data_IF_901042217093
#
_entry.id   IF_901042217093
#
_cell.length_a   1.000
_cell.length_b   1.000
_cell.length_c   1.000
_cell.angle_alpha   90.00
_cell.angle_beta   90.00
_cell.angle_gamma   90.00
#
_symmetry.space_group_name_H-M   'P 1'
#
loop_
_entity.id
_entity.type
_entity.pdbx_description
1 polymer ?
#
# COMPACT_ATOMS: atom_id res chain seq x y z
N UNK A 1 -17.12 19.58 -14.38
CA UNK A 1 -16.85 19.73 -15.74
C UNK A 1 -15.08 19.04 -16.45
N UNK A 2 -15.61 18.38 -16.60
CA UNK A 2 -13.78 17.50 -17.01
C UNK A 2 -13.69 18.48 -18.54
N UNK A 3 -12.35 19.11 -17.66
CA UNK A 3 -11.51 19.83 -19.06
C UNK A 3 -10.72 18.51 -19.76
N UNK A 4 -11.53 18.10 -20.91
CA UNK A 4 -10.77 17.18 -22.28
C UNK A 4 -9.78 17.72 -22.65
N UNK A 5 -8.76 17.04 -22.46
CA UNK A 5 -7.08 16.67 -23.15
C UNK A 5 -7.39 17.01 -24.52
N UNK A 6 -7.76 17.74 -24.97
CA UNK A 6 -7.72 17.56 -26.50
C UNK A 6 -6.43 17.94 -27.54
N UNK A 7 -5.44 17.21 -27.32
CA UNK A 7 -4.82 17.00 -28.28
C UNK A 7 -3.25 16.73 -28.03
N UNK A 8 -3.25 15.77 -26.74
CA UNK A 8 -1.96 14.91 -26.70
C UNK A 8 -2.37 13.47 -26.43
N UNK A 9 -1.67 12.85 -27.48
CA UNK A 9 -2.44 11.37 -27.13
C UNK A 9 -1.30 10.66 -26.15
N UNK A 10 -1.99 9.62 -25.26
CA UNK A 10 -1.26 8.87 -24.60
C UNK A 10 -0.11 7.86 -24.72
N UNK A 11 0.84 8.47 -24.10
CA UNK A 11 2.11 7.01 -24.03
C UNK A 11 1.23 5.33 -23.98
N UNK A 12 0.95 5.28 -22.73
CA UNK A 12 -0.03 4.36 -22.39
C UNK A 12 -1.25 4.36 -22.07
N UNK A 13 -2.21 4.11 -22.57
CA UNK A 13 -3.50 4.05 -22.48
C UNK A 13 -4.36 2.22 -22.04
N UNK A 14 -5.42 2.05 -20.76
CA UNK A 14 -5.86 1.08 -20.36
C UNK A 14 -7.31 1.28 -21.09
N UNK A 15 -7.64 0.12 -21.44
CA UNK A 15 -9.14 0.32 -21.68
C UNK A 15 -10.01 -0.92 -20.86
N UNK A 16 -10.93 -0.79 -19.86
CA UNK A 16 -11.27 -1.75 -19.08
C UNK A 16 -10.95 -2.92 -18.86
N UNK A 17 -9.59 -2.02 -18.28
CA UNK A 17 -8.89 -3.22 -17.39
C UNK A 17 -8.98 -3.78 -16.19
N UNK A 18 -9.04 -5.59 -16.79
CA UNK A 18 -10.14 -6.13 -15.47
C UNK A 18 -8.67 -7.23 -15.04
N UNK A 19 -8.94 -7.35 -13.44
CA UNK A 19 -7.90 -8.70 -13.18
C UNK A 19 -8.46 -9.54 -12.09
N UNK A 20 -8.59 -10.48 -12.60
CA UNK A 20 -9.51 -11.73 -11.81
C UNK A 20 -8.35 -13.03 -11.56
N UNK A 21 -8.33 -13.52 -10.54
CA UNK A 21 -7.07 -14.42 -9.78
C UNK A 21 -8.39 -15.84 -9.74
N UNK A 22 -8.46 -17.11 -10.33
CA UNK A 22 -9.04 -18.19 -9.79
C UNK A 22 -8.77 -18.68 -8.59
N UNK A 23 -9.36 -19.34 -7.87
CA UNK A 23 -9.61 -20.12 -6.41
C UNK A 23 -9.85 -21.27 -6.70
N UNK A 24 -9.07 -22.11 -5.80
CA UNK A 24 -8.96 -23.57 -5.70
C UNK A 24 -10.41 -24.45 -5.73
N UNK A 25 -11.69 -23.19 -5.39
CA UNK A 25 -12.95 -23.98 -5.62
C UNK A 25 -13.65 -23.67 -6.54
N UNK A 26 -12.89 -23.24 -7.79
CA UNK A 26 -13.49 -23.07 -8.87
C UNK A 26 -14.25 -21.51 -9.37
N UNK A 27 -14.18 -20.44 -8.11
CA UNK A 27 -14.60 -19.16 -7.70
C UNK A 27 -13.46 -18.31 -8.90
N UNK A 28 -13.87 -17.34 -9.00
CA UNK A 28 -12.73 -16.16 -8.89
C UNK A 28 -13.14 -14.77 -8.15
N UNK A 29 -11.90 -14.55 -7.77
CA UNK A 29 -11.57 -13.11 -6.97
C UNK A 29 -11.28 -12.27 -7.71
N UNK A 30 -12.17 -11.00 -8.58
CA UNK A 30 -11.87 -10.24 -9.03
C UNK A 30 -10.91 -9.13 -8.45
N UNK A 31 -9.93 -8.29 -8.66
CA UNK A 31 -9.04 -7.35 -7.96
C UNK A 31 -9.43 -6.31 -8.50
N UNK A 32 -9.13 -6.09 -10.16
CA UNK A 32 -9.59 -4.85 -10.08
C UNK A 32 -10.71 -4.98 -11.16
N UNK A 33 -11.67 -4.76 -11.40
CA UNK A 33 -12.74 -4.20 -12.01
C UNK A 33 -12.35 -3.44 -13.14
N UNK A 34 -13.38 -3.20 -14.03
CA UNK A 34 -13.21 -2.39 -15.42
C UNK A 34 -12.98 -1.04 -15.43
N UNK A 35 -11.91 -0.80 -15.71
CA UNK A 35 -11.04 0.47 -15.38
C UNK A 35 -10.48 0.94 -16.60
N UNK A 36 -10.48 2.34 -16.91
CA UNK A 36 -10.23 3.25 -17.99
C UNK A 36 -8.94 4.08 -17.01
N UNK A 37 -7.89 3.86 -17.88
CA UNK A 37 -6.94 4.79 -17.34
C UNK A 37 -5.74 5.27 -18.32
N UNK A 38 -5.21 6.51 -18.39
CA UNK A 38 -4.33 6.95 -19.17
C UNK A 38 -3.05 7.46 -18.52
N UNK A 39 -1.69 7.35 -19.60
CA UNK A 39 -0.27 8.15 -19.26
C UNK A 39 -0.29 8.97 -20.08
N UNK A 40 0.21 10.25 -19.81
CA UNK A 40 0.18 11.63 -20.67
C UNK A 40 1.58 11.62 -20.50
N UNK A 41 2.44 12.33 -21.50
CA UNK A 41 3.68 12.86 -21.51
C UNK A 41 3.77 14.15 -21.02
N UNK A 42 4.82 14.00 -19.91
CA UNK A 42 5.06 15.60 -19.30
C UNK A 42 4.30 15.34 -17.85
N UNK A 43 4.26 13.79 -16.95
CA UNK A 43 3.06 14.34 -16.20
C UNK A 43 3.92 12.92 -15.25
N UNK A 44 3.72 13.64 -14.06
CA UNK A 44 4.21 12.82 -12.86
C UNK A 44 2.62 12.07 -12.84
N UNK A 45 2.37 10.89 -12.59
CA UNK A 45 0.90 10.04 -11.95
C UNK A 45 1.28 9.43 -10.84
N UNK A 46 0.65 9.76 -9.94
CA UNK A 46 0.52 8.71 -8.46
C UNK A 46 -0.72 8.40 -8.38
N UNK A 47 -0.45 6.48 -7.91
CA UNK A 47 -1.33 5.42 -7.87
C UNK A 47 -1.67 5.79 -6.19
N UNK A 48 -2.64 5.96 -5.62
CA UNK A 48 -2.88 6.19 -4.11
C UNK A 48 -3.99 5.24 -4.30
N UNK A 49 -3.72 4.49 -2.79
CA UNK A 49 -5.37 3.59 -2.51
C UNK A 49 -4.81 2.33 -1.14
N UNK A 50 -5.49 2.14 -0.67
CA UNK A 50 -4.96 1.22 0.99
C UNK A 50 -4.11 -0.04 0.62
N UNK A 51 -3.26 -0.33 1.71
CA UNK A 51 -2.41 -1.49 1.20
C UNK A 51 -3.48 -3.13 0.48
N UNK A 52 -3.11 -3.81 0.09
CA UNK A 52 -3.60 -4.73 -1.00
C UNK A 52 -5.10 -4.48 -1.82
N UNK A 53 -5.23 -2.82 -2.04
CA UNK A 53 -6.27 -2.25 -3.25
C UNK A 53 -5.81 -3.11 -4.70
N UNK A 54 -4.68 -3.52 -4.68
CA UNK A 54 -4.15 -3.85 -6.20
C UNK A 54 -3.28 -2.63 -6.59
N UNK A 55 -2.97 -1.88 -6.41
CA UNK A 55 -2.31 -0.81 -7.08
C UNK A 55 -0.84 -1.73 -7.45
N UNK A 56 -0.08 -2.27 -7.52
CA UNK A 56 1.08 -2.98 -7.61
C UNK A 56 0.69 -4.23 -8.39
N UNK A 57 -0.80 -4.23 -8.42
CA UNK A 57 -1.36 -5.64 -9.48
C UNK A 57 -1.26 -4.87 -10.91
N UNK A 58 -2.62 -3.58 -10.69
CA UNK A 58 -2.11 -2.54 -12.18
C UNK A 58 -1.38 -1.82 -12.43
N UNK A 59 0.17 -1.36 -11.27
CA UNK A 59 0.97 -1.28 -12.02
C UNK A 59 1.68 -2.47 -12.96
N UNK A 60 1.69 -3.97 -12.81
CA UNK A 60 2.63 -4.46 -13.28
C UNK A 60 1.83 -4.79 -14.65
N UNK A 61 0.17 -4.67 -14.93
CA UNK A 61 -0.43 -4.95 -15.87
C UNK A 61 -0.21 -3.78 -16.91
N UNK A 62 -0.03 -2.56 -16.62
CA UNK A 62 0.48 -1.26 -16.92
C UNK A 62 1.59 -1.74 -18.09
N UNK A 63 2.37 -2.01 -17.13
CA UNK A 63 3.92 -2.33 -17.59
C UNK A 63 4.23 -3.79 -18.06
N UNK A 64 2.79 -4.54 -19.27
CA UNK A 64 3.09 -5.91 -19.37
C UNK A 64 3.95 -6.93 -18.82
N UNK A 65 3.70 -6.37 -17.17
CA UNK A 65 4.17 -8.14 -16.83
C UNK A 65 3.77 -8.72 -16.05
N UNK A 66 2.30 -8.38 -16.23
CA UNK A 66 1.41 -9.23 -15.51
C UNK A 66 0.54 -9.33 -17.05
N UNK A 67 -0.52 -10.28 -17.31
CA UNK A 67 -1.18 -10.66 -18.06
C UNK A 67 -2.59 -9.61 -17.50
N UNK A 68 -3.84 -9.15 -18.08
CA UNK A 68 -4.71 -9.11 -18.03
C UNK A 68 -5.97 -9.58 -18.21
N UNK A 69 -6.58 -9.84 -17.54
CA UNK A 69 -8.00 -10.66 -17.55
C UNK A 69 -8.82 -10.25 -18.47
N UNK A 70 -9.32 -9.09 -18.36
CA UNK A 70 -9.79 -8.34 -19.37
C UNK A 70 -9.51 -7.19 -19.67
N UNK A 71 -10.07 -7.03 -20.92
CA UNK A 71 -9.30 -5.58 -21.57
C UNK A 71 -8.20 -5.34 -21.78
N UNK A 72 -7.51 -3.95 -22.48
CA UNK A 72 -6.47 -4.10 -23.13
C UNK A 72 -5.80 -3.12 -22.87
N UNK A 73 -4.24 -3.14 -22.66
CA UNK A 73 -3.65 -2.17 -22.64
C UNK A 73 -2.75 -1.80 -24.02
N UNK A 74 -2.40 -0.79 -24.13
CA UNK A 74 -2.02 -0.08 -25.30
C UNK A 74 -0.55 0.80 -25.20
N UNK A 75 0.16 0.53 -25.92
CA UNK A 75 1.55 1.44 -26.30
C UNK A 75 1.54 2.64 -27.32
N UNK A 76 1.33 3.78 -27.24
CA UNK A 76 1.07 4.43 -28.71
C UNK A 76 0.31 3.87 -29.24
N UNK A 77 -1.38 3.01 -28.77
CA UNK A 77 -2.17 3.07 -29.43
C UNK A 77 -2.11 1.52 -29.81
N UNK A 78 -0.81 0.79 -29.63
CA UNK A 78 -0.54 -0.67 -30.11
C UNK A 78 -0.33 -1.63 -28.71
N UNK A 79 -1.46 -2.70 -28.87
CA UNK A 79 -1.65 -3.31 -28.18
C UNK A 79 -0.23 -3.77 -27.42
N UNK A 80 -0.17 -3.84 -26.10
CA UNK A 80 1.30 -4.15 -25.07
C UNK A 80 1.45 -6.12 -25.71
N UNK A 81 0.22 -6.62 -25.40
CA UNK A 81 0.81 -8.15 -26.09
C UNK A 81 1.20 -8.43 -27.22
N UNK A 82 1.07 -7.45 -28.01
CA UNK A 82 2.16 -7.97 -29.49
C UNK A 82 3.40 -6.91 -29.40
N UNK A 83 3.85 -5.75 -28.18
CA UNK A 83 4.97 -5.12 -28.29
C UNK A 83 5.38 -5.16 -26.67
N UNK A 84 6.56 -5.30 -26.78
CA UNK A 84 7.40 -4.86 -25.93
C UNK A 84 7.42 -3.62 -25.10
N UNK A 85 6.54 -2.77 -24.26
CA UNK A 85 7.02 -1.01 -24.33
C UNK A 85 7.99 -0.81 -23.33
N UNK A 86 8.64 0.56 -23.86
CA UNK A 86 9.76 1.10 -23.02
C UNK A 86 9.63 1.42 -22.02
N UNK A 87 9.57 0.69 -20.93
CA UNK A 87 9.54 1.12 -19.37
C UNK A 87 10.72 0.41 -19.02
N UNK A 88 10.73 1.51 -17.42
CA UNK A 88 10.98 0.50 -16.81
C UNK A 88 10.29 0.75 -15.13
N UNK A 89 10.49 -0.41 -14.19
CA UNK A 89 10.40 -0.25 -13.03
C UNK A 89 11.39 -0.03 -11.59
N UNK A 90 10.96 0.76 -10.79
CA UNK A 90 11.46 0.54 -9.73
C UNK A 90 10.61 -0.34 -8.45
N UNK A 91 11.07 -1.04 -7.74
CA UNK A 91 10.08 -2.42 -6.96
C UNK A 91 10.62 -1.46 -5.41
N UNK A 92 9.45 -1.89 -4.72
CA UNK A 92 9.54 -1.25 -3.04
C UNK A 92 10.93 -2.58 -2.62
N UNK A 93 11.21 -3.48 -3.04
CA UNK A 93 12.47 -4.11 -2.70
C UNK A 93 13.24 -4.05 -3.53
N UNK A 94 14.41 -3.35 -2.78
CA UNK A 94 15.57 -3.08 -3.84
C UNK A 94 15.77 -4.09 -5.15
N UNK A 95 15.44 -5.20 -5.27
CA UNK A 95 15.41 -6.07 -6.24
C UNK A 95 17.14 -6.28 -6.59
N UNK A 96 18.22 -6.03 -6.60
CA UNK A 96 19.48 -5.54 -6.82
C UNK A 96 20.42 -6.81 -7.17
N UNK A 97 20.82 -7.67 -7.92
CA UNK A 97 21.68 -8.72 -7.53
C UNK A 97 22.67 -8.78 -6.76
N UNK A 98 22.86 -9.57 -5.26
CA UNK A 98 23.30 -9.40 -4.69
C UNK A 98 24.73 -9.58 -4.98
N UNK A 99 25.34 -10.73 -5.82
CA UNK A 99 26.39 -11.35 -6.24
C UNK A 99 27.15 -9.96 -7.61
N UNK A 100 26.51 -9.11 -7.83
CA UNK A 100 26.85 -8.34 -8.68
C UNK A 100 27.37 -6.56 -8.04
N UNK A 101 28.41 -5.89 -8.55
CA UNK A 101 28.75 -4.83 -7.93
C UNK A 101 27.55 -3.77 -8.26
N UNK A 102 27.73 -2.09 -8.11
CA UNK A 102 26.42 -1.48 -8.61
C UNK A 102 26.96 -1.11 -9.99
N UNK A 103 27.91 -1.19 -10.80
CA UNK A 103 28.51 -0.93 -12.28
C UNK A 103 27.50 -1.93 -12.49
N UNK A 104 27.44 -3.67 -12.21
CA UNK A 104 27.31 -4.65 -13.66
C UNK A 104 25.88 -4.90 -12.62
N UNK A 105 25.32 -4.22 -11.94
CA UNK A 105 23.68 -4.19 -11.17
C UNK A 105 23.39 -2.65 -12.80
N UNK A 106 23.69 -1.88 -12.57
CA UNK A 106 23.54 -1.16 -13.59
C UNK A 106 23.56 -1.63 -15.31
N UNK A 107 24.88 -2.23 -15.53
CA UNK A 107 24.88 -2.52 -17.01
C UNK A 107 24.12 -3.81 -16.63
N UNK A 108 23.14 -4.79 -16.43
CA UNK A 108 22.56 -5.71 -16.33
C UNK A 108 21.41 -5.70 -17.59
N UNK A 109 20.43 -4.39 -17.15
CA UNK A 109 19.23 -4.43 -18.55
C UNK A 109 19.79 -4.30 -19.64
N UNK A 110 21.28 -3.31 -19.94
CA UNK A 110 22.15 -3.13 -20.82
C UNK A 110 22.22 -4.43 -21.70
N UNK A 111 22.92 -5.31 -20.65
CA UNK A 111 23.12 -6.52 -21.49
C UNK A 111 22.25 -7.76 -22.17
N UNK A 112 20.91 -7.46 -21.11
CA UNK A 112 19.69 -8.19 -21.64
C UNK A 112 18.84 -7.56 -22.89
N UNK A 113 19.33 -6.40 -23.20
CA UNK A 113 19.16 -5.60 -24.37
C UNK A 113 20.44 -5.91 -25.40
N UNK A 114 21.08 -6.68 -25.20
CA UNK A 114 22.68 -6.79 -26.09
C UNK A 114 23.36 -5.84 -26.38
N UNK A 115 23.07 -4.80 -26.01
CA UNK A 115 24.13 -3.48 -25.68
C UNK A 115 25.73 -3.56 -25.80
N UNK A 116 26.38 -3.46 -26.80
CA UNK A 116 28.38 -3.93 -26.30
C UNK A 116 29.01 -3.16 -25.19
N UNK A 117 29.28 -3.88 -24.75
CA UNK A 117 30.38 -3.98 -23.46
C UNK A 117 30.61 -2.54 -23.57
N UNK A 118 31.35 -2.02 -24.45
CA UNK A 118 32.01 -0.68 -23.90
C UNK A 118 30.83 0.62 -23.78
N UNK A 119 29.55 0.37 -24.84
CA UNK A 119 28.57 1.53 -24.79
C UNK A 119 27.93 1.15 -23.54
N UNK A 120 27.88 0.05 -23.17
CA UNK A 120 26.82 -0.14 -21.68
C UNK A 120 27.80 0.20 -20.60
N UNK A 121 29.04 0.30 -20.33
CA UNK A 121 29.56 0.54 -19.59
C UNK A 121 29.70 2.24 -19.17
N UNK A 122 29.80 2.84 -20.49
CA UNK A 122 29.67 4.32 -20.77
C UNK A 122 28.54 4.65 -20.19
N UNK A 123 27.23 4.34 -20.53
CA UNK A 123 26.19 4.38 -20.11
C UNK A 123 25.74 4.20 -18.36
N UNK A 124 26.43 3.03 -17.87
CA UNK A 124 26.23 2.92 -16.43
C UNK A 124 27.07 3.67 -15.62
N UNK A 125 28.49 3.64 -16.22
CA UNK A 125 28.80 5.20 -15.72
C UNK A 125 28.71 6.43 -15.44
N UNK A 126 27.73 7.10 -16.59
CA UNK A 126 27.00 8.13 -16.46
C UNK A 126 25.93 8.33 -15.53
N UNK A 127 24.78 7.19 -15.57
CA UNK A 127 24.04 6.92 -14.81
C UNK A 127 24.28 7.23 -13.36
N UNK A 128 25.46 6.11 -12.80
CA UNK A 128 25.73 6.16 -11.54
C UNK A 128 26.21 7.72 -11.11
N UNK A 129 26.81 7.97 -11.84
CA UNK A 129 27.16 9.78 -11.64
C UNK A 129 26.14 10.58 -11.33
N UNK A 130 25.10 10.62 -12.21
CA UNK A 130 23.97 11.56 -12.29
C UNK A 130 23.06 11.53 -10.87
N UNK A 131 23.20 9.83 -10.05
CA UNK A 131 22.70 9.79 -9.23
C UNK A 131 23.53 9.58 -7.78
N UNK A 132 24.87 10.18 -8.12
CA UNK A 132 25.58 10.75 -6.57
C UNK A 132 25.86 9.28 -6.25
N UNK A 133 26.60 8.14 -7.01
CA UNK A 133 26.92 7.08 -6.77
C UNK A 133 28.28 7.34 -7.41
N UNK A 134 28.92 8.54 -7.35
CA UNK A 134 30.52 8.69 -7.76
C UNK A 134 31.42 7.81 -6.44
N UNK A 135 32.36 6.88 -7.11
CA UNK A 135 32.64 6.23 -6.19
C UNK A 135 32.43 4.77 -5.36
N UNK A 136 31.56 4.54 -6.02
CA UNK A 136 30.60 3.25 -5.13
C UNK A 136 30.79 2.11 -6.38
N UNK A 137 31.27 2.24 -7.48
CA UNK A 137 30.74 1.69 -8.94
C UNK A 137 31.02 0.23 -9.19
N UNK A 138 32.35 -0.35 -8.02
CA UNK A 138 33.31 -1.43 -7.54
C UNK A 138 32.34 -2.29 -6.32
N UNK A 139 31.54 -1.37 -5.39
CA UNK A 139 30.66 -2.15 -4.20
C UNK A 139 29.81 -2.68 -4.51
N UNK A 140 29.57 -3.39 -3.21
CA UNK A 140 28.31 -4.95 -3.49
C UNK A 140 27.38 -4.05 -2.88
N UNK A 141 25.81 -4.76 -2.82
CA UNK A 141 24.64 -4.29 -1.98
C UNK A 141 24.80 -4.45 -1.05
N UNK A 142 25.46 -5.42 -0.19
CA UNK A 142 25.64 -5.75 1.34
C UNK A 142 27.01 -4.71 1.78
N UNK A 143 27.55 -3.77 0.94
CA UNK A 143 28.25 -3.07 1.27
C UNK A 143 27.53 -1.26 1.30
N UNK A 144 26.01 -1.48 0.93
CA UNK A 144 25.72 -0.24 0.41
C UNK A 144 24.54 0.00 1.67
N UNK A 145 23.96 1.58 2.13
CA UNK A 145 23.01 1.73 3.16
C UNK A 145 21.65 1.46 2.05
N UNK A 146 20.45 1.36 2.71
CA UNK A 146 19.37 1.28 2.06
C UNK A 146 19.26 2.41 1.08
N UNK A 147 19.27 3.38 1.67
CA UNK A 147 19.18 4.83 0.41
C UNK A 147 19.90 4.62 -0.72
N UNK A 148 21.19 4.39 -0.69
CA UNK A 148 22.54 3.81 -1.70
C UNK A 148 21.67 2.49 -2.38
N UNK A 149 21.58 1.52 -1.68
CA UNK A 149 20.70 0.39 -2.97
C UNK A 149 19.74 1.09 -3.56
N UNK A 150 18.62 2.00 -3.20
CA UNK A 150 17.61 2.60 -3.75
C UNK A 150 17.97 3.12 -5.16
N UNK A 151 19.04 4.10 -4.99
CA UNK A 151 19.51 4.79 -5.73
C UNK A 151 20.13 3.95 -7.08
N UNK A 152 21.08 2.70 -6.40
CA UNK A 152 21.33 1.86 -7.76
C UNK A 152 19.86 1.31 -8.39
N UNK A 153 18.65 0.84 -7.75
CA UNK A 153 17.64 0.38 -8.31
C UNK A 153 17.61 1.34 -9.51
N UNK A 154 16.94 2.79 -8.85
CA UNK A 154 17.16 3.99 -9.80
C UNK A 154 17.78 4.43 -10.88
N UNK A 155 19.06 4.33 -10.95
CA UNK A 155 19.74 4.23 -12.03
C UNK A 155 19.86 2.78 -12.56
N UNK A 156 19.79 1.54 -12.06
CA UNK A 156 19.30 0.38 -13.48
C UNK A 156 17.84 0.89 -14.00
N UNK A 157 16.84 1.42 -13.07
CA UNK A 157 15.94 1.50 -14.43
C UNK A 157 15.83 3.00 -15.16
N UNK A 158 17.05 4.05 -15.19
CA UNK A 158 16.84 4.96 -16.29
C UNK A 158 18.25 4.69 -17.16
N UNK A 159 19.19 3.55 -16.92
CA UNK A 159 19.90 3.57 -17.54
C UNK A 159 20.00 3.31 -19.40
N UNK A 160 18.29 2.62 -18.96
CA UNK A 160 17.81 2.11 -20.32
C UNK A 160 16.82 3.36 -20.99
N UNK A 161 17.17 4.18 -20.72
CA UNK A 161 16.66 5.59 -20.92
C UNK A 161 14.40 5.25 -21.64
N UNK A 162 13.98 4.66 -20.25
CA UNK A 162 12.56 4.48 -20.49
C UNK A 162 11.93 5.14 -21.02
N UNK A 163 10.81 5.27 -22.08
CA UNK A 163 9.59 6.40 -22.06
C UNK A 163 8.74 6.66 -20.82
N UNK A 164 8.55 5.89 -19.55
CA UNK A 164 7.78 5.67 -18.55
C UNK A 164 8.31 4.97 -17.46
N UNK A 165 8.37 5.52 -16.55
CA UNK A 165 9.22 5.65 -15.21
C UNK A 165 8.62 5.04 -14.35
N UNK A 166 8.24 3.68 -13.66
CA UNK A 166 7.52 2.88 -13.50
C UNK A 166 8.21 2.91 -11.83
N UNK A 167 7.35 3.03 -10.87
CA UNK A 167 7.63 2.90 -9.31
C UNK A 167 6.68 2.32 -8.41
N UNK A 168 7.02 1.72 -7.83
CA UNK A 168 5.97 0.42 -7.04
C UNK A 168 6.55 0.97 -5.40
N UNK A 169 5.95 1.84 -4.68
CA UNK A 169 6.55 2.27 -3.05
C UNK A 169 8.04 2.42 -3.13
N UNK A 170 8.70 3.21 -3.92
CA UNK A 170 10.03 3.62 -4.10
C UNK A 170 10.76 3.94 -2.82
N UNK A 171 10.02 4.54 -1.21
CA UNK A 171 10.27 5.50 -0.82
C UNK A 171 10.26 4.35 0.54
N UNK A 172 9.25 3.69 0.60
CA UNK A 172 8.43 2.84 1.65
C UNK A 172 9.22 2.48 2.51
N UNK A 173 10.74 2.03 2.06
CA UNK A 173 11.85 0.70 3.04
C UNK A 173 13.13 2.14 3.50
N UNK A 174 12.76 3.22 3.57
CA UNK A 174 13.76 4.13 3.90
C UNK A 174 13.32 5.14 5.17
N UNK A 175 14.08 5.22 5.79
CA UNK A 175 14.41 6.85 6.95
C UNK A 175 13.22 7.73 6.52
N UNK A 176 13.08 8.46 7.27
CA UNK A 176 12.48 9.70 6.61
C UNK A 176 13.30 10.71 5.65
N UNK A 177 14.35 10.90 6.62
CA UNK A 177 15.52 11.81 5.86
C UNK A 177 15.90 11.24 4.36
N UNK A 178 16.63 10.15 4.62
CA UNK A 178 16.85 9.43 3.02
C UNK A 178 16.13 9.56 1.86
N UNK A 179 14.29 9.43 2.66
CA UNK A 179 13.41 9.14 1.81
C UNK A 179 13.59 10.34 0.98
N UNK A 180 12.96 11.86 2.10
CA UNK A 180 12.87 13.08 1.30
C UNK A 180 13.86 13.43 0.80
N UNK A 181 15.29 13.16 0.79
CA UNK A 181 16.73 13.23 0.19
C UNK A 181 16.08 12.92 -1.29
N UNK A 182 15.92 11.52 -1.01
CA UNK A 182 16.02 10.89 -2.64
C UNK A 182 14.42 11.20 -3.55
N UNK A 183 13.48 11.51 -3.13
CA UNK A 183 12.44 12.53 -3.89
C UNK A 183 12.64 14.15 -4.14
N UNK A 184 13.75 14.43 -3.87
CA UNK A 184 14.37 15.53 -4.29
C UNK A 184 15.44 15.44 -5.45
N UNK A 185 16.14 14.72 -5.12
CA UNK A 185 17.34 14.11 -6.45
C UNK A 185 15.99 13.64 -7.41
N UNK A 186 15.50 13.12 -7.60
CA UNK A 186 14.45 12.65 -8.30
C UNK A 186 13.29 13.44 -8.96
N UNK A 187 12.94 14.27 -8.69
CA UNK A 187 12.55 15.97 -8.68
C UNK A 187 13.94 16.69 -9.12
N UNK A 188 15.07 17.07 -8.67
CA UNK A 188 15.94 17.84 -9.63
C UNK A 188 15.83 16.95 -11.24
N UNK A 189 16.25 15.67 -11.36
CA UNK A 189 16.51 15.01 -12.59
C UNK A 189 15.04 15.07 -13.32
N UNK A 190 13.73 14.81 -13.02
CA UNK A 190 12.40 15.31 -13.82
C UNK A 190 12.47 16.59 -14.14
N UNK A 191 12.90 17.75 -13.12
CA UNK A 191 12.05 19.16 -13.40
C UNK A 191 13.44 19.45 -14.29
N UNK A 192 14.39 19.31 -14.13
CA UNK A 192 15.56 19.51 -15.00
C UNK A 192 15.73 18.78 -16.33
N UNK A 193 14.90 18.03 -16.74
CA UNK A 193 15.03 16.65 -17.65
C UNK A 193 16.46 16.50 -18.39
N UNK A 194 16.74 16.18 -17.27
CA UNK A 194 18.41 15.19 -17.05
C UNK A 194 18.05 13.64 -17.41
N UNK A 195 16.73 13.27 -17.63
CA UNK A 195 16.60 12.24 -17.69
C UNK A 195 15.61 12.50 -19.19
N UNK A 196 15.70 11.10 -20.11
CA UNK A 196 14.56 11.04 -21.19
C UNK A 196 13.28 10.29 -21.05
N UNK A 197 12.70 10.59 -19.96
CA UNK A 197 12.05 10.01 -19.28
C UNK A 197 10.96 11.02 -19.80
N UNK A 198 9.53 10.77 -20.27
CA UNK A 198 8.56 11.50 -21.16
C UNK A 198 7.46 11.30 -19.64
N UNK A 199 7.10 10.36 -18.64
CA UNK A 199 5.82 9.93 -17.75
C UNK A 199 6.66 9.35 -16.58
N UNK A 200 6.48 9.90 -15.51
CA UNK A 200 6.61 8.80 -13.93
C UNK A 200 5.19 8.74 -13.40
N UNK A 201 5.23 7.16 -13.30
CA UNK A 201 4.06 6.64 -12.82
C UNK A 201 4.26 5.79 -11.05
N UNK A 202 3.93 6.89 -10.25
CA UNK A 202 4.15 6.39 -8.87
C UNK A 202 3.13 5.63 -8.09
N UNK A 203 3.33 4.03 -7.64
CA UNK A 203 2.47 3.78 -6.20
C UNK A 203 2.83 4.03 -5.39
N UNK A 204 1.92 4.59 -4.53
CA UNK A 204 2.42 5.13 -3.10
C UNK A 204 1.13 4.79 -2.40
N UNK A 205 0.91 4.75 -0.24
CA UNK A 205 0.98 4.81 0.19
C UNK A 205 0.24 6.25 0.59
N UNK A 206 1.87 7.45 0.85
CA UNK A 206 2.02 8.34 1.27
C UNK A 206 0.73 9.57 0.24
N UNK A 207 0.16 9.52 1.28
CA UNK A 207 -0.52 10.69 0.39
C UNK A 207 0.00 12.59 0.34
N UNK A 208 0.69 12.34 1.13
CA UNK A 208 1.83 14.07 0.89
C UNK A 208 2.53 13.50 0.11
N UNK A 209 3.11 12.34 -0.24
CA UNK A 209 3.97 11.74 -1.13
C UNK A 209 3.60 12.35 -2.35
N UNK A 210 2.27 11.75 -2.93
CA UNK A 210 1.59 12.21 -4.05
C UNK A 210 1.56 13.51 -3.93
N UNK A 211 0.69 14.71 -3.29
CA UNK A 211 0.44 15.80 -3.22
C UNK A 211 2.13 16.30 -3.46
N UNK A 212 3.19 16.28 -3.05
CA UNK A 212 4.31 16.84 -3.33
C UNK A 212 4.96 16.30 -5.31
N UNK A 213 5.07 15.11 -5.10
CA UNK A 213 5.47 14.63 -6.50
C UNK A 213 4.48 14.97 -7.46
N UNK A 214 3.50 14.09 -7.67
CA UNK A 214 2.61 13.94 -8.83
C UNK A 214 1.87 15.75 -9.55
N UNK A 215 1.53 15.78 -10.93
CA UNK A 215 1.05 16.29 -11.56
C UNK A 215 -1.16 15.63 -11.23
N UNK A 216 -0.80 14.56 -11.17
CA UNK A 216 -2.27 13.78 -11.52
C UNK A 216 -2.03 12.61 -10.46
N UNK A 217 -3.49 12.96 -9.72
CA UNK A 217 -3.27 11.78 -8.72
C UNK A 217 -4.30 10.75 -8.75
N UNK A 218 -4.37 9.55 -8.62
CA UNK A 218 -5.20 8.88 -8.78
C UNK A 218 -5.66 7.43 -7.81
N UNK A 219 -6.96 8.09 -7.03
CA UNK A 219 -7.18 7.12 -5.57
C UNK A 219 -8.00 6.00 -6.13
N UNK A 220 -7.49 4.86 -5.83
CA UNK A 220 -7.98 3.33 -6.03
C UNK A 220 -9.04 3.38 -4.95
N UNK A 221 -10.22 2.43 -5.28
CA UNK A 221 -11.00 1.85 -3.94
C UNK A 221 -10.43 0.62 -3.93
N UNK A 222 -11.03 -0.45 -2.81
CA UNK A 222 -10.99 -1.65 -2.80
C UNK A 222 -12.45 -2.51 -3.12
N UNK A 223 -12.25 -3.97 -3.61
CA UNK A 223 -12.59 -4.93 -3.60
C UNK A 223 -14.15 -4.91 -4.05
N UNK A 224 -13.96 -4.76 -5.20
CA UNK A 224 -13.08 -4.78 -5.95
C UNK A 224 -12.43 -3.45 -6.64
N UNK A 225 -10.82 -3.25 -7.04
CA UNK A 225 -10.37 -2.09 -7.59
C UNK A 225 -10.96 -1.49 -8.57
N UNK A 226 -11.04 0.14 -8.49
CA UNK A 226 -11.54 0.76 -9.15
C UNK A 226 -11.37 1.92 -8.93
N UNK A 227 -10.91 3.90 -10.18
CA UNK A 227 -10.67 4.56 -9.78
C UNK A 227 -11.85 4.88 -8.96
N UNK A 228 -11.80 5.48 -7.99
CA UNK A 228 -12.78 5.83 -6.87
C UNK A 228 -12.36 7.51 -7.82
N UNK A 229 -11.54 8.55 -7.27
CA UNK A 229 -11.41 9.60 -7.63
C UNK A 229 -9.85 10.24 -8.80
N UNK A 230 -9.65 11.21 -8.90
CA UNK A 230 -8.60 11.82 -9.43
C UNK A 230 -8.23 13.21 -8.94
N UNK A 231 -7.06 13.60 -8.91
CA UNK A 231 -6.93 14.73 -8.30
C UNK A 231 -5.87 15.76 -9.12
N UNK A 232 -6.22 16.59 -10.02
CA UNK A 232 -5.38 17.33 -10.83
C UNK A 232 -4.48 18.67 -9.58
N UNK A 233 -3.18 18.14 -9.20
CA UNK A 233 -2.04 19.36 -8.41
C UNK A 233 -1.62 20.42 -9.11
N UNK A 234 -2.40 21.34 -9.19
CA UNK A 234 -2.19 22.60 -9.60
C UNK A 234 -1.40 23.61 -9.30
N UNK A 235 -0.36 23.03 -8.43
CA UNK A 235 0.92 23.68 -7.95
C UNK A 235 2.09 23.57 -8.01
N UNK A 236 2.96 24.79 -8.66
CA UNK A 236 4.42 25.23 -9.56
C UNK A 236 5.32 24.42 -7.85
N UNK A 237 6.58 23.89 -8.40
CA UNK A 237 7.57 22.91 -8.14
C UNK A 237 8.78 24.28 -7.55
N UNK A 238 9.40 23.63 -6.56
CA UNK A 238 8.54 22.96 -5.08
C UNK A 238 7.77 23.71 -4.77
N UNK A 239 6.77 22.19 -4.13
CA UNK A 239 5.48 22.38 -3.42
C UNK A 239 5.87 23.29 -1.46
N UNK A 240 5.23 24.13 -1.49
CA UNK A 240 5.09 24.36 -0.11
C UNK A 240 4.29 23.46 0.88
N UNK A 241 4.97 22.78 1.64
CA UNK A 241 4.23 21.43 1.81
C UNK A 241 2.96 21.85 3.38
N UNK A 242 3.04 23.24 3.74
CA UNK A 242 3.00 24.55 4.95
C UNK A 242 1.77 25.63 4.32
N UNK A 243 1.66 25.29 3.17
CA UNK A 243 0.67 26.31 2.26
C UNK A 243 -1.12 25.77 2.40
N UNK A 244 -1.65 26.82 2.78
CA UNK A 244 -2.79 26.15 2.88
C UNK A 244 -3.76 25.26 1.41
N UNK A 245 -3.30 25.30 0.32
CA UNK A 245 -3.49 24.44 -0.64
C UNK A 245 -3.14 23.24 -0.49
N UNK A 246 -2.06 23.00 -0.05
CA UNK A 246 -1.40 21.97 0.29
C UNK A 246 -1.91 21.19 1.20
N UNK A 247 -2.17 21.68 2.20
CA UNK A 247 -3.33 20.80 2.96
C UNK A 247 -4.39 20.13 3.00
N UNK A 248 -5.12 21.23 1.86
CA UNK A 248 -6.34 21.22 1.32
C UNK A 248 -6.57 20.08 0.72
N UNK A 249 -5.78 19.60 -0.36
CA UNK A 249 -5.56 18.92 -0.96
C UNK A 249 -5.55 17.53 -0.65
N UNK A 250 -4.45 17.31 0.81
CA UNK A 250 -3.90 16.61 1.35
C UNK A 250 -5.49 16.05 1.89
N UNK A 251 -6.09 16.89 2.66
CA UNK A 251 -7.78 16.74 3.55
C UNK A 251 -8.68 16.15 2.26
N UNK A 252 -8.40 16.35 1.28
CA UNK A 252 -9.53 16.11 0.24
C UNK A 252 -9.30 14.44 -0.45
N UNK A 253 -7.67 14.59 -0.73
CA UNK A 253 -7.63 13.11 -0.73
C UNK A 253 -7.45 12.23 0.38
N UNK A 254 -7.95 12.46 1.62
CA UNK A 254 -7.85 11.73 2.51
C UNK A 254 -9.37 11.41 2.96
N UNK A 255 -10.05 12.29 2.59
CA UNK A 255 -11.54 12.07 2.76
C UNK A 255 -11.85 11.04 1.23
N UNK A 256 -11.31 11.06 0.14
CA UNK A 256 -11.62 9.96 -0.65
C UNK A 256 -11.27 8.88 -0.39
N UNK A 257 -9.67 8.98 0.44
CA UNK A 257 -9.46 7.50 0.77
C UNK A 257 -10.48 7.27 2.12
N UNK A 258 -10.62 7.79 2.51
CA UNK A 258 -11.81 6.54 4.01
C UNK A 258 -12.92 7.17 3.93
N UNK A 259 -13.59 7.85 3.03
CA UNK A 259 -15.23 7.69 2.82
C UNK A 259 -15.59 6.28 2.02
N UNK A 260 -14.22 5.44 1.41
CA UNK A 260 -14.36 4.20 1.58
C UNK A 260 -15.29 3.06 2.39
N UNK A 261 -14.58 3.58 3.67
CA UNK A 261 -14.92 2.97 4.44
C UNK A 261 -16.40 2.63 5.28
N UNK A 262 -17.15 3.92 4.84
CA UNK A 262 -18.50 4.24 5.43
C UNK A 262 -19.39 4.61 4.32
N UNK A 263 -20.09 3.77 3.41
CA UNK A 263 -21.21 3.92 2.30
C UNK A 263 -22.81 3.74 3.69
N UNK A 264 -22.75 3.66 4.81
CA UNK A 264 -24.15 3.72 5.40
C UNK A 264 -24.96 4.72 4.64
N UNK A 265 -26.38 4.52 4.40
CA UNK A 265 -27.62 4.58 4.21
C UNK A 265 -28.36 4.41 2.74
N UNK A 266 -27.77 3.22 1.92
CA UNK A 266 -29.00 2.38 1.27
C UNK A 266 -28.51 1.08 0.60
N UNK A 267 -27.54 0.10 0.94
CA UNK A 267 -27.48 -0.91 0.65
C UNK A 267 -27.57 -1.65 1.72
N UNK A 268 -27.12 -1.32 3.27
CA UNK A 268 -27.55 -2.35 3.97
C UNK A 268 -29.06 -2.88 4.23
N UNK A 269 -29.75 -1.95 3.43
CA UNK A 269 -31.05 -2.67 4.11
C UNK A 269 -31.62 -3.59 3.30
N UNK A 270 -30.85 -3.68 1.67
CA UNK A 270 -31.00 -4.76 0.52
C UNK A 270 -30.02 -6.01 0.53
N UNK A 271 -28.61 -5.50 0.84
CA UNK A 271 -27.54 -6.47 1.99
C UNK A 271 -27.79 -7.18 2.58
N UNK A 272 -28.54 -6.54 3.83
CA UNK A 272 -28.93 -7.87 4.74
C UNK A 272 -29.99 -8.69 4.83
N UNK A 273 -30.67 -8.43 3.70
CA UNK A 273 -31.54 -9.44 3.33
C UNK A 273 -31.07 -10.59 2.32
N UNK A 274 -30.25 -10.32 1.47
CA UNK A 274 -29.11 -11.09 0.74
C UNK A 274 -28.15 -12.12 1.69
N UNK A 275 -27.07 -10.80 2.62
CA UNK A 275 -26.40 -11.64 3.47
C UNK A 275 -26.67 -12.40 4.46
N UNK A 276 -27.66 -12.88 4.87
CA UNK A 276 -28.25 -14.32 5.54
C UNK A 276 -28.52 -15.54 4.51
N UNK A 277 -28.01 -15.05 3.64
CA UNK A 277 -27.96 -16.96 2.88
C UNK A 277 -26.91 -17.15 2.14
N UNK A 278 -25.44 -16.07 2.77
CA UNK A 278 -24.47 -16.64 2.55
C UNK A 278 -23.10 -16.54 3.40
N UNK A 279 -22.62 -17.64 3.43
CA UNK A 279 -21.77 -17.62 4.74
C UNK A 279 -20.00 -17.48 4.79
N UNK A 280 -19.52 -16.83 4.97
CA UNK A 280 -18.08 -16.79 5.87
C UNK A 280 -17.46 -15.64 4.44
N UNK A 281 -17.38 -14.59 5.52
CA UNK A 281 -16.51 -13.20 4.55
C UNK A 281 -15.35 -13.10 5.66
N UNK A 282 -14.12 -13.06 5.07
CA UNK A 282 -12.66 -13.31 5.52
C UNK A 282 -12.40 -11.91 5.63
N UNK A 283 -12.68 -11.16 6.85
CA UNK A 283 -12.44 -9.77 7.13
C UNK A 283 -10.63 -9.84 7.27
N UNK A 284 -10.15 -8.96 6.63
CA UNK A 284 -8.60 -8.14 6.66
C UNK A 284 -8.07 -7.72 8.26
N UNK A 285 -7.27 -8.24 8.74
CA UNK A 285 -6.85 -7.78 10.17
C UNK A 285 -5.76 -6.33 9.97
N UNK A 286 -6.05 -5.12 10.43
CA UNK A 286 -5.04 -4.11 10.56
C UNK A 286 -4.43 -4.76 11.20
N UNK A 287 -2.76 -4.55 11.08
CA UNK A 287 -1.89 -4.66 11.66
C UNK A 287 -1.34 -3.39 12.61
N UNK A 288 -2.04 -3.97 13.64
CA UNK A 288 -1.56 -2.72 15.13
C UNK A 288 -1.32 -3.30 15.90
N UNK A 289 -0.50 -3.16 17.19
CA UNK A 289 -0.65 -4.31 18.50
C UNK A 289 -1.91 -3.36 19.05
N UNK A 290 -2.51 -3.93 20.36
CA UNK A 290 -3.55 -3.58 21.11
C UNK A 290 -3.00 -2.59 22.38
N UNK A 291 -1.90 -2.53 22.60
CA UNK A 291 -1.11 -1.08 23.03
C UNK A 291 -1.29 0.50 22.50
N UNK A 292 -0.96 -0.01 20.59
CA UNK A 292 -1.23 1.49 20.12
C UNK A 292 -2.65 1.88 20.24
N UNK A 293 -3.36 1.37 19.91
CA UNK A 293 -4.92 1.18 20.22
C UNK A 293 -5.33 1.64 21.18
N UNK A 294 -4.77 1.19 22.26
CA UNK A 294 -5.54 1.92 23.58
C UNK A 294 -4.67 3.29 23.80
N UNK A 295 -3.49 3.52 23.11
CA UNK A 295 -3.12 5.08 23.60
C UNK A 295 -3.33 5.67 22.74
N UNK A 296 -4.22 5.64 21.60
CA UNK A 296 -4.87 6.34 20.52
C UNK A 296 -6.45 6.55 21.34
N UNK A 297 -7.25 6.29 21.54
CA UNK A 297 -7.97 6.31 22.22
C UNK A 297 -8.13 6.94 23.82
N UNK A 298 -6.86 6.77 24.56
CA UNK A 298 -6.72 7.76 25.38
C UNK A 298 -6.68 9.08 24.88
N UNK A 299 -5.76 9.64 24.06
CA UNK A 299 -5.42 10.68 23.52
C UNK A 299 -6.46 11.40 22.97
N UNK A 300 -6.96 10.09 22.13
CA UNK A 300 -8.33 10.94 22.01
C UNK A 300 -9.50 11.06 22.62
N UNK A 301 -9.62 10.72 23.88
CA UNK A 301 -10.27 11.03 24.90
C UNK A 301 -9.73 12.67 25.94
N UNK A 302 -8.88 12.83 25.65
CA UNK A 302 -7.96 13.81 25.83
C UNK A 302 -8.46 15.21 24.79
N UNK A 303 -8.95 15.05 23.94
CA UNK A 303 -9.24 15.64 23.12
C UNK A 303 -11.02 15.35 23.10
N UNK A 304 -11.82 15.41 24.14
CA UNK A 304 -13.40 15.53 24.08
C UNK A 304 -14.16 14.35 23.74
N UNK A 305 -13.15 13.29 23.10
CA UNK A 305 -13.55 12.04 22.20
C UNK A 305 -13.58 12.47 20.70
N UNK A 306 -12.59 13.65 20.44
CA UNK A 306 -13.18 13.74 18.67
C UNK A 306 -11.50 14.37 18.70
N UNK A 307 -11.05 14.38 17.54
CA UNK A 307 -10.06 14.69 16.66
C UNK A 307 -10.02 14.59 15.38
N UNK A 308 -9.30 15.84 14.83
CA UNK A 308 -9.06 15.63 13.04
C UNK A 308 -7.79 14.87 13.40
N UNK A 309 -7.55 13.94 12.47
CA UNK A 309 -6.10 12.65 12.53
C UNK A 309 -5.16 13.42 12.78
N UNK A 310 -5.53 14.59 11.35
CA UNK A 310 -4.16 15.12 11.09
C UNK A 310 -3.67 16.09 11.96
N UNK A 311 -4.32 16.76 12.68
CA UNK A 311 -4.23 17.33 13.43
C UNK A 311 -3.53 16.93 14.68
N UNK A 312 -3.35 15.52 15.09
CA UNK A 312 -3.55 14.56 16.40
C UNK A 312 -2.41 13.46 15.53
N UNK A 313 -1.66 13.55 14.57
CA UNK A 313 -0.68 13.39 13.48
C UNK A 313 0.91 14.02 14.03
N UNK A 314 0.44 15.27 13.33
CA UNK A 314 1.01 16.74 13.81
C UNK A 314 1.53 16.92 15.58
N UNK A 315 0.25 16.68 16.30
CA UNK A 315 0.60 16.45 17.33
C UNK A 315 1.78 15.58 18.17
N UNK A 316 1.47 14.28 17.88
CA UNK A 316 2.33 13.37 17.69
C UNK A 316 3.54 12.92 17.20
N UNK A 317 3.40 13.88 16.29
CA UNK A 317 4.78 13.93 14.89
C UNK A 317 5.09 12.79 14.02
N UNK A 318 3.61 12.02 14.09
CA UNK A 318 3.67 10.96 13.46
C UNK A 318 3.06 11.17 12.09
N UNK A 319 3.36 10.74 10.96
CA UNK A 319 2.76 10.59 9.52
C UNK A 319 1.32 10.14 10.04
N UNK A 320 0.38 11.34 9.17
CA UNK A 320 -1.18 10.59 8.80
C UNK A 320 -1.01 8.86 8.86
N UNK A 321 -0.49 7.96 8.12
CA UNK A 321 -0.54 6.58 7.60
C UNK A 321 -0.15 5.96 8.75
N UNK A 322 0.69 6.56 9.58
CA UNK A 322 0.72 5.90 10.85
C UNK A 322 0.22 5.35 12.17
N UNK A 323 -1.05 6.11 11.89
CA UNK A 323 -1.95 6.32 12.91
C UNK A 323 -3.34 5.07 11.79
N UNK A 324 -3.24 4.89 10.63
CA UNK A 324 -4.37 4.42 9.85
C UNK A 324 -4.27 2.43 10.84
N UNK A 325 -3.78 2.08 10.46
CA UNK A 325 -3.77 0.73 11.10
C UNK A 325 -4.53 0.65 12.67
N UNK A 326 -4.23 1.90 13.58
CA UNK A 326 -4.71 1.80 14.47
C UNK A 326 -6.08 2.45 14.68
N UNK A 327 -6.15 3.57 13.97
CA UNK A 327 -7.73 3.59 13.43
C UNK A 327 -8.60 2.52 12.74
N UNK A 328 -8.37 2.12 12.22
CA UNK A 328 -8.82 0.93 11.82
C UNK A 328 -9.33 -0.08 12.34
N UNK A 329 -8.16 -0.52 13.37
CA UNK A 329 -8.54 -1.31 14.52
C UNK A 329 -9.60 -0.68 15.33
N UNK A 330 -9.49 0.22 16.00
CA UNK A 330 -10.62 0.65 16.51
C UNK A 330 -12.29 0.97 15.88
N UNK A 331 -12.04 1.28 14.62
CA UNK A 331 -13.22 1.43 14.03
C UNK A 331 -13.85 -0.24 13.58
N UNK A 332 -12.83 -1.33 13.52
CA UNK A 332 -13.56 -2.53 13.50
C UNK A 332 -13.48 -3.07 14.42
N UNK A 333 -13.44 -2.43 15.84
CA UNK A 333 -13.34 -3.10 17.07
C UNK A 333 -15.20 -2.35 17.56
N UNK A 334 -14.90 -1.33 16.73
CA UNK A 334 -16.36 -0.25 17.45
C UNK A 334 -16.02 0.32 17.96
N UNK A 335 -14.95 0.63 18.62
CA UNK A 335 -14.51 1.32 19.49
C UNK A 335 -13.99 3.53 19.38
N UNK A 336 -14.39 3.32 17.70
CA UNK A 336 -14.10 4.87 16.80
C UNK A 336 -15.36 4.62 15.96
N UNK A 337 -15.49 5.64 15.23
CA UNK A 337 -16.60 6.42 14.08
C UNK A 337 -15.76 7.49 13.36
N UNK A 338 -15.47 7.22 11.69
CA UNK A 338 -14.92 8.11 11.41
C UNK A 338 -16.15 9.43 10.37
N UNK A 339 -16.15 10.27 11.07
CA UNK A 339 -17.24 11.46 10.57
C UNK A 339 -16.22 12.15 9.62
N UNK A 340 -16.27 13.24 8.70
CA UNK A 340 -15.59 13.74 7.66
C UNK A 340 -14.38 14.13 7.69
N UNK A 341 -13.51 13.45 8.30
CA UNK A 341 -11.98 13.07 8.57
C UNK A 341 -11.72 13.52 9.97
N UNK A 342 -12.83 13.71 11.04
CA UNK A 342 -12.62 13.33 12.40
C UNK A 342 -12.75 12.13 12.52
N UNK A 343 -11.75 11.96 13.60
CA UNK A 343 -11.64 10.40 15.14
C UNK A 343 -12.57 10.85 15.89
N UNK A 344 -13.96 9.74 16.11
CA UNK A 344 -14.95 10.22 17.40
C UNK A 344 -14.96 9.14 17.98
N UNK A 345 -14.94 9.09 19.27
CA UNK A 345 -15.00 7.97 20.06
C UNK A 345 -16.29 7.46 20.21
N UNK A 346 -16.74 6.30 20.43
CA UNK A 346 -18.22 5.35 20.35
C UNK A 346 -18.31 5.65 21.97
N UNK A 347 -19.48 5.07 22.46
CA UNK A 347 -19.68 5.27 23.93
C UNK A 347 -18.92 3.76 24.24
N UNK A 348 -17.94 2.92 23.99
CA UNK A 348 -17.41 1.59 24.08
C UNK A 348 -16.23 2.15 24.28
N UNK A 349 -16.00 3.23 23.12
CA UNK A 349 -14.73 3.68 22.56
C UNK A 349 -14.07 4.56 24.31
N UNK A 350 -14.79 5.12 24.53
CA UNK A 350 -15.06 6.23 25.86
C UNK A 350 -14.80 5.03 26.96
N UNK A 351 -15.76 4.18 27.15
CA UNK A 351 -15.77 3.54 28.33
C UNK A 351 -14.23 2.86 28.01
N UNK A 352 -13.48 2.20 27.05
CA UNK A 352 -12.40 1.75 26.66
C UNK A 352 -11.12 2.53 27.28
N UNK A 353 -11.25 3.53 26.88
CA UNK A 353 -10.06 4.89 27.24
C UNK A 353 -10.33 4.48 28.95
N UNK A 354 -10.96 4.69 29.10
CA UNK A 354 -11.42 5.36 31.00
C UNK A 354 -11.29 3.64 31.70
N UNK A 355 -11.08 2.40 30.83
CA UNK A 355 -11.12 1.29 31.69
C UNK A 355 -9.74 1.25 32.46
N UNK A 356 -9.70 0.49 32.99
CA UNK A 356 -8.07 -0.29 34.18
C UNK A 356 -7.69 -1.29 33.14
N UNK A 357 -6.34 -1.74 33.13
CA UNK A 357 -5.93 -3.16 31.98
C UNK A 357 -6.73 -4.35 32.35
N UNK A 358 -7.66 -4.70 33.36
CA UNK A 358 -8.39 -6.09 33.08
C UNK A 358 -9.97 -5.32 32.43
N UNK A 359 -10.40 -4.46 32.69
CA UNK A 359 -11.47 -3.89 31.98
C UNK A 359 -11.13 -3.67 30.32
N UNK A 360 -10.34 -2.58 29.95
CA UNK A 360 -9.62 -3.12 28.41
C UNK A 360 -9.86 -4.31 28.13
N UNK A 361 -9.21 -5.17 28.78
CA UNK A 361 -9.21 -6.39 28.00
C UNK A 361 -10.36 -7.06 28.09
N UNK A 362 -11.17 -6.94 28.90
CA UNK A 362 -12.92 -7.53 28.74
C UNK A 362 -13.17 -7.13 27.53
N UNK A 363 -13.72 -5.61 27.49
CA UNK A 363 -13.94 -4.86 26.43
C UNK A 363 -13.45 -5.11 25.13
N UNK A 364 -12.36 -5.80 24.75
CA UNK A 364 -11.47 -5.72 23.61
C UNK A 364 -12.12 -7.60 23.07
N UNK A 365 -11.70 -7.73 24.43
CA UNK A 365 -12.41 -9.39 23.77
C UNK A 365 -13.36 -9.34 23.52
N UNK A 366 -14.84 -8.95 24.00
CA UNK A 366 -15.87 -8.67 23.49
C UNK A 366 -16.00 -8.22 21.99
N UNK A 367 -15.43 -7.61 21.68
CA UNK A 367 -14.97 -6.44 20.74
C UNK A 367 -14.59 -7.46 19.22
N UNK A 368 -13.53 -8.32 19.45
CA UNK A 368 -12.94 -8.86 18.64
C UNK A 368 -13.75 -10.25 19.19
N UNK A 369 -14.46 -10.40 19.21
CA UNK A 369 -15.54 -11.80 19.18
C UNK A 369 -16.54 -11.39 18.30
N UNK A 370 -16.97 -10.12 18.82
CA UNK A 370 -18.25 -9.69 17.73
C UNK A 370 -17.60 -9.71 16.08
N UNK A 371 -16.52 -8.89 16.00
CA UNK A 371 -16.28 -8.33 15.02
C UNK A 371 -14.97 -8.78 14.26
N UNK A 372 -14.23 -9.76 14.92
CA UNK A 372 -13.64 -10.55 13.86
C UNK A 372 -13.69 -11.83 13.98
N UNK A 373 -14.03 -12.46 12.69
CA UNK A 373 -14.28 -14.30 12.30
C UNK A 373 -13.18 -14.81 12.68
N UNK A 374 -11.65 -14.59 12.20
CA UNK A 374 -10.76 -15.26 12.21
C UNK A 374 -10.42 -15.36 13.51
N UNK A 375 -10.41 -14.45 14.56
CA UNK A 375 -10.25 -14.95 16.34
C UNK A 375 -11.56 -16.00 16.61
N UNK A 376 -12.74 -15.86 16.21
CA UNK A 376 -13.53 -16.68 16.80
C UNK A 376 -13.44 -17.92 16.17
N UNK A 377 -13.25 -18.09 14.68
CA UNK A 377 -12.73 -19.38 14.40
C UNK A 377 -11.11 -20.26 15.26
N UNK A 378 -10.67 -19.37 15.51
CA UNK A 378 -9.16 -19.57 16.26
C UNK A 378 -9.31 -20.76 17.34
N UNK A 379 -10.66 -19.54 18.37
CA UNK A 379 -11.37 -20.07 19.68
C UNK A 379 -12.19 -20.73 19.31
N UNK A 380 -12.91 -21.55 18.62
CA UNK A 380 -14.08 -22.25 18.31
C UNK A 380 -12.82 -23.59 17.62
N UNK A 381 -12.07 -23.95 16.97
CA UNK A 381 -11.15 -24.91 16.65
C UNK A 381 -10.20 -25.16 17.69
N UNK A 382 -9.67 -24.31 18.41
CA UNK A 382 -9.23 -24.91 19.55
C UNK A 382 -10.06 -25.50 20.76
N UNK A 383 -11.55 -25.11 20.95
CA UNK A 383 -12.46 -25.56 21.58
C UNK A 383 -12.55 -26.74 21.08
N UNK A 384 -12.91 -26.98 19.90
CA UNK A 384 -13.19 -28.45 19.42
C UNK A 384 -12.15 -29.85 20.06
N UNK A 385 -11.09 -29.20 19.73
CA UNK A 385 -9.72 -30.21 20.07
C UNK A 385 -10.07 -30.66 21.39
N UNK A 386 -9.64 -31.95 21.76
CA UNK A 386 -9.58 -32.95 23.14
C UNK A 386 -8.09 -31.88 24.06
N UNK A 387 -6.95 -31.50 23.61
CA UNK A 387 -6.11 -31.26 24.27
C UNK A 387 -6.16 -29.92 23.86
N UNK A 388 -7.12 -28.72 23.70
CA UNK A 388 -7.27 -27.30 23.20
C UNK A 388 -6.14 -27.03 22.85
N UNK A 389 -5.56 -27.77 22.06
CA UNK A 389 -4.32 -27.25 21.08
C UNK A 389 -3.62 -27.58 20.20
N UNK A 390 -3.27 -26.77 19.21
CA UNK A 390 -3.43 -26.63 17.75
C UNK A 390 -2.10 -25.94 17.07
N UNK A 391 -1.57 -26.74 16.28
CA UNK A 391 -0.22 -25.81 15.90
C UNK A 391 -0.96 -24.16 15.07
N UNK A 392 0.40 -23.25 14.55
CA UNK A 392 -0.57 -22.25 14.31
C UNK A 392 -0.27 -22.16 13.04
N UNK A 393 1.16 -23.42 12.45
CA UNK A 393 0.93 -23.69 10.74
C UNK A 393 -0.47 -23.94 10.33
N UNK A 394 -1.43 -25.02 11.26
CA UNK A 394 -2.76 -25.37 10.61
C UNK A 394 -3.89 -23.43 10.36
N UNK A 395 -3.94 -22.74 10.96
CA UNK A 395 -4.31 -21.30 10.61
C UNK A 395 -3.48 -20.89 9.52
N UNK A 396 -1.84 -20.87 9.57
CA UNK A 396 -1.47 -20.21 8.42
C UNK A 396 -1.82 -21.01 7.29
N UNK A 397 -1.99 -22.17 7.08
CA UNK A 397 -2.30 -22.71 6.18
C UNK A 397 -4.25 -22.73 6.00
N UNK A 398 -4.92 -22.10 6.39
CA UNK A 398 -6.49 -21.83 6.35
C UNK A 398 -6.70 -20.07 5.77
N UNK A 399 -5.20 -19.50 6.43
CA UNK A 399 -5.19 -17.89 5.43
C UNK A 399 -4.60 -17.62 4.27
N UNK A 400 -3.51 -19.01 3.66
CA UNK A 400 -3.01 -19.11 2.64
C UNK A 400 -3.61 -19.17 1.60
N UNK A 401 -5.13 -19.74 1.87
CA UNK A 401 -6.28 -19.84 0.82
C UNK A 401 -6.76 -18.29 0.25
N UNK A 402 -6.62 -17.32 1.35
CA UNK A 402 -7.28 -15.99 1.00
C UNK A 402 -5.94 -15.32 0.56
N UNK A 403 -4.45 -15.21 1.27
CA UNK A 403 -3.71 -14.29 1.31
C UNK A 403 -2.74 -14.46 0.79
N UNK A 404 -1.83 -13.95 0.29
CA UNK A 404 -0.46 -14.13 -0.55
C UNK A 404 0.34 -14.60 1.07
N UNK A 405 1.61 -15.40 0.90
CA UNK A 405 2.22 -16.05 1.81
C UNK A 405 2.49 -15.07 3.06
N UNK A 406 3.25 -14.05 2.61
CA UNK A 406 3.85 -12.89 3.35
C UNK A 406 2.54 -12.16 4.06
N UNK A 407 1.48 -11.68 3.59
CA UNK A 407 0.22 -11.69 4.40
C UNK A 407 -0.64 -12.45 4.83
N UNK A 408 -0.47 -14.08 4.63
CA UNK A 408 -0.81 -14.61 5.71
C UNK A 408 -0.06 -14.69 7.09
N UNK A 409 1.13 -14.73 6.60
CA UNK A 409 1.87 -14.72 8.39
C UNK A 409 1.43 -13.15 8.91
N UNK A 410 1.44 -12.19 7.79
CA UNK A 410 0.89 -10.90 8.85
C UNK A 410 -0.30 -11.20 9.76
N UNK A 411 -1.31 -11.81 8.69
CA UNK A 411 -2.60 -11.69 9.36
C UNK A 411 -2.59 -12.70 10.94
N UNK A 412 -1.77 -14.22 10.81
CA UNK A 412 -1.48 -14.61 12.18
C UNK A 412 -0.81 -14.14 12.91
N UNK A 413 0.15 -13.62 12.75
CA UNK A 413 1.17 -12.26 13.82
C UNK A 413 -0.60 -11.32 14.13
N UNK A 414 -0.55 -11.12 13.63
CA UNK A 414 -1.57 -9.81 14.40
C UNK A 414 -2.72 -10.41 15.11
N UNK A 415 -3.48 -12.08 14.54
CA UNK A 415 -4.37 -12.80 15.17
C UNK A 415 -3.97 -13.32 16.52
N UNK A 416 -2.38 -13.53 16.39
CA UNK A 416 -1.95 -14.17 17.61
C UNK A 416 -2.17 -13.60 18.46
N UNK A 417 -1.45 -12.40 18.08
CA UNK A 417 -1.27 -10.68 19.58
C UNK A 417 -2.31 -10.47 20.20
N UNK A 418 -3.56 -10.72 19.56
CA UNK A 418 -4.74 -9.71 19.45
C UNK A 418 -5.39 -10.59 20.13
N UNK A 419 -5.16 -12.32 19.79
CA UNK A 419 -5.97 -13.24 20.74
C UNK A 419 -5.28 -13.20 21.85
N UNK A 420 -4.08 -13.37 22.04
CA UNK A 420 -3.39 -13.24 23.65
C UNK A 420 -3.58 -12.18 24.46
N UNK A 421 -3.57 -10.95 23.72
CA UNK A 421 -4.44 -9.82 24.55
C UNK A 421 -5.68 -9.79 25.10
N UNK A 422 -6.64 -10.38 24.02
CA UNK A 422 -8.34 -11.23 24.61
C UNK A 422 -8.26 -11.88 25.37
N UNK A 423 -7.19 -12.86 25.73
CA UNK A 423 -7.05 -14.02 26.43
C UNK A 423 -7.66 -14.87 25.72
N UNK A 424 -7.83 -15.11 24.79
CA UNK A 424 -8.48 -15.73 23.73
C UNK A 424 -7.81 -18.01 23.72
N UNK A 425 -6.30 -17.47 23.88
CA UNK A 425 -5.27 -18.29 23.92
C UNK A 425 -4.18 -18.00 24.12
N UNK A 426 -3.18 -18.95 24.07
CA UNK A 426 -2.12 -18.54 24.82
C UNK A 426 -1.09 -18.97 23.26
N UNK A 427 0.40 -18.68 23.15
CA UNK A 427 1.14 -18.99 21.97
C UNK A 427 2.62 -19.70 22.79
N UNK A 428 3.04 -20.61 22.45
CA UNK A 428 4.15 -20.99 22.09
C UNK A 428 5.04 -20.98 21.30
N UNK A 429 6.10 -20.12 21.23
CA UNK A 429 7.19 -19.55 19.84
C UNK A 429 8.25 -20.75 20.08
N UNK A 430 8.46 -21.36 20.71
CA UNK A 430 9.05 -22.79 20.45
C UNK A 430 8.49 -23.99 20.35
N UNK A 431 7.32 -24.27 20.12
CA UNK A 431 6.86 -24.81 19.77
C UNK A 431 5.48 -24.85 18.47
N UNK A 432 5.44 -23.33 18.74
CA UNK A 432 4.35 -22.99 17.05
C UNK A 432 3.21 -23.81 17.58
N UNK A 433 3.12 -23.84 19.15
CA UNK A 433 1.72 -24.03 19.02
C UNK A 433 0.65 -22.94 19.72
N UNK A 434 -0.39 -22.66 19.59
CA UNK A 434 -1.71 -22.29 20.09
C UNK A 434 -2.39 -23.17 21.40
N UNK A 435 -2.54 -22.27 22.48
CA UNK A 435 -3.43 -23.35 23.18
C UNK A 435 -4.50 -22.30 24.43
N UNK A 436 -5.79 -22.75 24.35
CA UNK A 436 -6.51 -22.12 24.81
C UNK A 436 -6.73 -22.06 26.12
N UNK A 437 -6.84 -20.51 26.51
CA UNK A 437 -6.83 -20.19 27.58
C UNK A 437 -7.83 -20.64 28.71
N UNK A 438 -7.65 -21.42 29.89
CA UNK A 438 -9.02 -21.78 30.82
C UNK A 438 -9.35 -20.07 31.28
N UNK A 439 -10.69 -19.96 30.67
CA UNK A 439 -11.69 -18.40 31.71
C UNK A 439 -12.13 -19.54 32.76
#
# INVERSE_FOLDING_TARGET
MSTTTAGVEPIIAASKLEKFYPQPDGSRIQVISPTDIAIYPGQIIALLGPSGCGKSTMLRMLTGLSPTSGGTVFWHGHPVRDESPNVSIVFQSFALFPWLTVLENVEAPLEARGVPVVERHKRALRIIDSVGLDGFESAYPKELSGGMKQRVGVARALVVEPEVLFMDEPFSALDVLTAETLRGELMELWLGKKIPTRAIFIVTHNIEEAVVLADRIIVLGRNPAHIHAEFNVNMAYPRDRKGPRFTELVDLIYKALTQQEHPEATLAEQHRAAEAARGKEVVMLPHTRPGGMAGLLEILEDHDGRADLHVLAGELSLEVDALLPTVDTAVLLGLLKLEEGDAILTADGKAFAHADIQGRKTTFRKAVLANVPLLRQMQQALKSKTNRTLPAEFFQDLLDEHFSEDEARRQLETAIQWGRYAELFDYDAASGKLTLTET
#
